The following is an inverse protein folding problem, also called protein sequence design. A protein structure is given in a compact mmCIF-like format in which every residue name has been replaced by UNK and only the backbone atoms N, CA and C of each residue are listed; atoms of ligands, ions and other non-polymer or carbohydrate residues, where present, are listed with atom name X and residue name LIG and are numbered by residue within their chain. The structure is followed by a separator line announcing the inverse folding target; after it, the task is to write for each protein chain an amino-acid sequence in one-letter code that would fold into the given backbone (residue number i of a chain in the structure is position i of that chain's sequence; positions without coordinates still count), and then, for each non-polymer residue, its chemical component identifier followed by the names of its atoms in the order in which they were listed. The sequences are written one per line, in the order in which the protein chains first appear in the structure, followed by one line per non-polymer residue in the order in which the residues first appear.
data_IF_267608154604
#
_entry.id   IF_267608154604
#
_cell.length_a   1.000
_cell.length_b   1.000
_cell.length_c   1.000
_cell.angle_alpha   90.00
_cell.angle_beta   90.00
_cell.angle_gamma   90.00
#
_symmetry.space_group_name_H-M   'P 1'
#
loop_
_entity.id
_entity.type
_entity.pdbx_description
1 polymer ?
#
# COMPACT_ATOMS: atom_id res chain seq x y z
N UNK A 1 2.12 10.82 -15.27
CA UNK A 1 0.80 9.86 -14.88
C UNK A 1 0.08 10.52 -13.59
N UNK A 2 -0.74 10.48 -12.99
CA UNK A 2 -1.36 10.88 -12.06
C UNK A 2 -1.27 10.55 -10.85
N UNK A 3 0.25 9.75 -10.21
CA UNK A 3 1.04 9.49 -8.72
C UNK A 3 1.85 10.54 -8.66
N UNK A 4 2.35 11.33 -9.35
CA UNK A 4 3.28 12.19 -9.40
C UNK A 4 2.30 13.67 -8.14
N UNK A 5 0.90 13.84 -9.00
CA UNK A 5 0.16 14.91 -8.41
C UNK A 5 -0.68 14.48 -7.40
N UNK A 6 -1.14 13.22 -7.12
CA UNK A 6 -1.28 12.57 -5.89
C UNK A 6 -0.29 12.56 -4.65
N UNK A 7 1.00 12.02 -4.81
CA UNK A 7 1.73 12.39 -4.13
C UNK A 7 2.29 14.06 -3.32
N UNK A 8 1.95 14.79 -4.48
CA UNK A 8 2.61 16.13 -3.96
C UNK A 8 1.50 16.90 -3.23
N UNK A 9 0.20 16.38 -3.34
CA UNK A 9 -1.40 16.71 -2.92
C UNK A 9 -1.33 16.41 -1.46
N UNK A 10 -0.51 15.47 -0.89
CA UNK A 10 -0.07 14.61 0.13
C UNK A 10 0.59 15.29 1.04
N UNK A 11 1.82 15.67 0.03
CA UNK A 11 3.44 15.90 1.01
C UNK A 11 2.91 17.45 1.24
N UNK A 12 1.77 18.19 1.05
CA UNK A 12 1.26 19.10 1.25
C UNK A 12 0.44 19.19 2.36
N UNK A 13 -0.51 18.04 2.24
CA UNK A 13 -1.57 17.83 3.54
C UNK A 13 -0.56 17.37 4.73
N UNK A 14 0.34 17.05 4.55
CA UNK A 14 1.28 16.19 5.97
C UNK A 14 2.03 17.71 6.26
N UNK A 15 2.70 18.43 5.34
CA UNK A 15 3.78 19.51 5.69
C UNK A 15 2.62 20.77 6.16
N UNK A 16 1.24 20.77 5.90
CA UNK A 16 0.26 21.67 6.33
C UNK A 16 0.31 21.62 8.40
N UNK A 17 0.52 20.32 8.25
CA UNK A 17 0.22 19.71 9.43
C UNK A 17 1.38 19.68 10.50
N UNK A 18 2.51 20.13 10.36
CA UNK A 18 4.14 19.55 10.73
C UNK A 18 4.15 17.48 10.64
N UNK A 19 3.60 17.08 9.75
CA UNK A 19 3.30 15.89 9.81
C UNK A 19 4.75 14.94 9.55
N UNK A 20 5.14 15.97 8.30
CA UNK A 20 6.73 15.67 7.58
C UNK A 20 7.73 15.22 8.79
N UNK A 21 7.43 15.85 9.92
CA UNK A 21 8.43 16.25 11.55
C UNK A 21 8.62 15.03 11.88
N UNK A 22 7.03 14.14 11.92
CA UNK A 22 7.55 12.29 12.86
C UNK A 22 8.57 11.77 11.97
N UNK A 23 9.52 11.12 12.90
CA UNK A 23 10.34 10.13 12.13
C UNK A 23 9.89 8.79 11.73
N UNK A 24 10.77 8.39 10.70
CA UNK A 24 10.17 7.49 9.54
C UNK A 24 10.09 6.19 10.24
N UNK A 25 10.54 5.84 11.33
CA UNK A 25 10.16 4.87 12.11
C UNK A 25 8.80 4.74 12.92
N UNK A 26 8.22 6.01 12.77
CA UNK A 26 6.80 5.90 13.50
C UNK A 26 6.10 5.78 12.57
N UNK A 27 6.12 6.63 11.60
CA UNK A 27 5.34 6.54 10.19
C UNK A 27 4.93 5.23 9.83
N UNK A 28 6.24 4.34 9.75
CA UNK A 28 6.60 2.96 9.45
C UNK A 28 5.94 2.19 10.35
N UNK A 29 6.09 2.25 11.87
CA UNK A 29 4.87 1.48 12.65
C UNK A 29 3.74 1.40 12.18
N UNK A 30 3.22 2.47 11.84
CA UNK A 30 1.76 3.07 11.87
C UNK A 30 1.52 2.46 10.53
N UNK A 31 2.24 2.12 9.38
CA UNK A 31 1.85 1.54 8.43
C UNK A 31 1.86 -0.02 8.69
N UNK A 32 2.38 -0.29 9.53
CA UNK A 32 2.44 -1.82 9.93
C UNK A 32 0.64 -2.27 10.43
N UNK A 33 0.49 -0.99 10.94
CA UNK A 33 -0.75 -1.46 11.56
C UNK A 33 -2.02 -1.18 11.10
N UNK A 34 -2.05 0.15 9.95
CA UNK A 34 -3.16 -0.20 8.82
C UNK A 34 -2.98 -1.56 7.86
N UNK A 35 -1.96 -1.74 7.66
CA UNK A 35 -1.70 -3.22 6.58
C UNK A 35 -2.25 -3.88 7.75
N UNK A 36 -1.91 -4.00 8.98
CA UNK A 36 -3.06 -4.98 9.85
C UNK A 36 -4.55 -5.13 9.48
N UNK A 37 -4.94 -3.78 9.82
CA UNK A 37 -6.76 -3.60 9.25
C UNK A 37 -7.11 -4.50 7.74
N UNK A 38 -6.08 -4.39 6.81
CA UNK A 38 -6.79 -4.75 5.34
C UNK A 38 -6.37 -6.69 5.43
N UNK A 39 -5.70 -7.01 7.19
CA UNK A 39 -5.36 -8.23 6.78
C UNK A 39 -6.51 -8.85 7.42
N UNK A 40 -7.03 -7.99 8.75
CA UNK A 40 -8.64 -8.65 9.36
C UNK A 40 -9.33 -9.07 8.31
N UNK A 41 -9.58 -7.87 6.89
CA UNK A 41 -10.69 -8.32 6.16
C UNK A 41 -10.63 -9.74 5.00
N UNK A 42 -8.91 -9.81 4.78
CA UNK A 42 -8.26 -11.05 4.06
C UNK A 42 -8.84 -12.23 4.98
N UNK A 43 -8.38 -12.47 6.19
CA UNK A 43 -8.45 -13.51 7.22
C UNK A 43 -9.69 -13.48 7.21
N UNK A 44 -11.00 -12.79 7.61
CA UNK A 44 -11.98 -13.05 7.62
C UNK A 44 -12.71 -13.63 5.93
N UNK A 45 -12.76 -13.01 5.00
CA UNK A 45 -12.91 -13.74 3.37
C UNK A 45 -12.38 -15.06 2.95
N UNK A 46 -10.96 -15.00 3.40
CA UNK A 46 -10.82 -16.53 3.50
C UNK A 46 -10.75 -18.00 4.29
N UNK A 47 -11.59 -17.47 5.56
CA UNK A 47 -12.27 -18.58 6.11
C UNK A 47 -11.18 -18.42 7.65
N UNK A 48 -10.14 -17.98 7.86
CA UNK A 48 -8.84 -18.53 9.10
C UNK A 48 -9.71 -17.74 9.90
N UNK A 49 -10.70 -16.28 10.04
CA UNK A 49 -11.05 -15.86 11.14
C UNK A 49 -12.98 -15.86 10.99
N UNK A 50 -13.38 -17.09 11.51
CA UNK A 50 -15.12 -17.32 11.73
C UNK A 50 -15.60 -16.58 12.42
N UNK A 51 -16.35 -15.73 11.74
CA UNK A 51 -17.42 -14.99 12.69
C UNK A 51 -17.91 -15.50 13.49
N UNK A 52 -18.45 -14.97 15.01
CA UNK A 52 -19.06 -15.46 16.00
C UNK A 52 -18.24 -16.33 16.56
N UNK A 53 -17.32 -17.22 16.16
CA UNK A 53 -16.36 -18.15 17.12
C UNK A 53 -15.01 -17.46 17.61
N UNK A 54 -15.25 -16.26 18.46
CA UNK A 54 -14.52 -14.79 18.82
C UNK A 54 -13.83 -14.30 18.19
N UNK A 55 -14.38 -14.34 16.89
CA UNK A 55 -14.14 -13.30 15.87
C UNK A 55 -15.19 -12.23 14.88
N UNK A 56 -15.11 -11.08 15.37
CA UNK A 56 -16.08 -10.14 15.09
C UNK A 56 -15.77 -9.29 13.33
N UNK A 57 -17.03 -9.33 11.98
CA UNK A 57 -16.72 -8.92 11.45
C UNK A 57 -16.01 -7.43 11.04
N UNK A 58 -15.02 -7.03 10.10
CA UNK A 58 -14.36 -5.98 10.16
C UNK A 58 -15.87 -5.33 9.16
N UNK A 59 -15.99 -3.76 9.34
CA UNK A 59 -16.65 -3.42 8.39
C UNK A 59 -16.20 -3.24 6.79
N UNK A 60 -16.86 -3.47 6.08
CA UNK A 60 -16.65 -4.52 4.87
C UNK A 60 -16.61 -2.78 3.87
N UNK A 61 -17.44 -1.83 4.35
CA UNK A 61 -17.60 -0.19 4.01
C UNK A 61 -16.17 0.00 4.46
N UNK A 62 -15.18 -0.05 4.82
CA UNK A 62 -13.61 0.88 5.66
C UNK A 62 -12.81 -0.08 4.75
N UNK A 63 -12.81 -0.98 3.88
CA UNK A 63 -11.86 -1.64 3.47
C UNK A 63 -11.06 -0.77 2.59
N UNK A 64 -11.83 0.35 1.38
CA UNK A 64 -11.46 1.07 0.95
C UNK A 64 -10.17 2.73 1.43
N UNK A 65 -10.65 2.74 3.14
CA UNK A 65 -10.28 3.91 3.51
C UNK A 65 -8.93 2.79 3.84
N UNK A 66 -8.77 1.65 4.85
CA UNK A 66 -7.79 1.36 4.79
C UNK A 66 -6.67 1.17 3.68
N UNK A 67 -6.91 1.00 2.69
CA UNK A 67 -5.95 0.54 1.52
C UNK A 67 -5.75 2.24 1.02
N UNK A 68 -6.52 3.49 1.22
CA UNK A 68 -6.14 5.14 1.39
C UNK A 68 -5.21 5.23 2.46
N UNK A 69 -5.40 4.83 3.71
CA UNK A 69 -4.47 5.05 4.65
C UNK A 69 -2.92 4.53 4.71
N UNK A 70 -3.20 3.10 4.15
CA UNK A 70 -1.95 2.29 4.35
C UNK A 70 -1.23 3.29 2.66
N UNK A 71 -1.37 3.47 1.69
CA UNK A 71 -1.16 4.45 0.65
C UNK A 71 -0.69 5.69 1.09
N UNK A 72 -1.50 6.50 2.08
CA UNK A 72 -1.08 7.90 2.43
C UNK A 72 0.30 7.45 3.34
N UNK A 73 0.47 6.41 4.38
CA UNK A 73 1.66 6.52 5.31
C UNK A 73 2.92 5.73 4.48
N UNK A 74 2.56 5.27 3.32
CA UNK A 74 3.76 4.72 2.34
C UNK A 74 4.44 6.23 1.30
N UNK A 75 3.22 6.96 1.03
CA UNK A 75 3.46 8.05 0.36
C UNK A 75 4.64 9.52 1.07
N UNK A 76 3.93 9.26 2.54
CA UNK A 76 4.54 9.86 3.65
C UNK A 76 5.87 9.42 3.84
N UNK A 77 5.96 8.07 4.38
CA UNK A 77 7.46 7.67 3.89
C UNK A 77 8.29 8.12 2.56
N UNK A 78 7.73 7.85 1.30
CA UNK A 78 8.98 7.72 0.38
C UNK A 78 8.88 9.76 -0.03
N UNK A 79 7.79 10.73 0.46
CA UNK A 79 8.55 12.12 0.72
C UNK A 79 9.58 12.26 1.57
N UNK A 80 9.47 11.55 3.58
CA UNK A 80 10.85 12.05 4.05
C UNK A 80 12.01 11.45 3.67
N UNK A 81 12.46 10.43 2.65
CA UNK A 81 13.03 10.35 2.00
C UNK A 81 13.51 10.93 0.65
N UNK A 82 12.96 11.90 0.13
CA UNK A 82 12.60 12.65 -1.12
C UNK A 82 12.61 11.46 -2.28
N UNK A 83 11.98 10.54 -1.96
CA UNK A 83 12.13 9.49 -3.31
C UNK A 83 10.59 9.62 -4.14
N UNK A 84 10.38 10.02 -5.24
CA UNK A 84 9.92 10.38 -6.55
C UNK A 84 9.35 8.94 -6.96
N UNK A 85 7.53 8.76 -6.52
CA UNK A 85 7.53 7.20 -6.32
C UNK A 85 7.09 6.69 -8.42
N UNK A 86 6.14 8.16 -9.04
CA UNK A 86 6.10 7.80 -10.18
C UNK A 86 7.18 7.52 -10.84
N UNK A 87 8.64 7.80 -10.93
CA UNK A 87 9.80 8.16 -11.73
C UNK A 87 10.55 6.68 -11.47
N UNK A 88 10.55 5.95 -9.50
CA UNK A 88 10.86 4.63 -9.33
C UNK A 88 10.01 3.51 -9.74
N UNK A 89 8.37 3.72 -9.69
CA UNK A 89 7.63 2.22 -10.30
C UNK A 89 7.68 2.40 -11.27
N UNK A 90 7.94 3.68 -12.43
CA UNK A 90 8.28 3.53 -14.49
C UNK A 90 9.94 2.83 -14.46
N UNK A 91 10.73 3.53 -13.36
CA UNK A 91 12.07 2.40 -13.78
C UNK A 91 12.18 1.20 -13.44
N UNK A 92 11.48 0.56 -12.15
CA UNK A 92 11.41 -0.41 -11.80
C UNK A 92 10.69 -1.54 -12.75
N UNK A 93 9.20 -1.23 -13.58
CA UNK A 93 8.98 -1.82 -14.55
C UNK A 93 9.37 -2.11 -15.45
N UNK A 94 10.15 -1.49 -16.01
CA UNK A 94 11.73 -1.54 -17.16
C UNK A 94 12.00 -2.32 -16.29
N UNK A 95 12.90 -2.69 -15.78
CA UNK A 95 13.85 -3.73 -15.35
C UNK A 95 12.76 -5.11 -14.95
N UNK A 96 11.80 -4.73 -14.38
CA UNK A 96 10.58 -6.48 -14.16
C UNK A 96 9.98 -7.09 -15.29
N UNK A 97 9.71 -6.27 -16.25
CA UNK A 97 9.58 -6.35 -17.82
C UNK A 97 10.82 -7.39 -18.62
N UNK A 98 11.94 -7.08 -18.27
CA UNK A 98 13.22 -7.78 -19.13
C UNK A 98 13.27 -8.93 -18.09
N UNK A 99 13.12 -8.63 -16.57
CA UNK A 99 13.59 -10.12 -15.51
C UNK A 99 12.29 -10.91 -15.89
N UNK A 100 11.07 -10.53 -16.24
CA UNK A 100 10.28 -11.22 -16.24
C UNK A 100 9.45 -11.41 -17.71
N UNK A 101 9.75 -11.99 -18.52
CA UNK A 101 9.04 -12.31 -19.56
C UNK A 101 7.15 -12.88 -19.79
N UNK A 102 6.79 -11.86 -20.50
CA UNK A 102 4.68 -12.36 -20.53
C UNK A 102 5.19 -13.68 -21.29
N UNK A 103 5.94 -13.90 -22.24
CA UNK A 103 5.31 -14.59 -22.92
C UNK A 103 5.72 -16.31 -22.03
N UNK A 104 6.83 -16.11 -21.79
CA UNK A 104 7.20 -17.15 -20.91
C UNK A 104 6.24 -17.61 -19.39
N UNK A 105 5.66 -16.81 -18.62
CA UNK A 105 5.35 -16.37 -17.41
C UNK A 105 3.63 -16.79 -18.08
N UNK A 106 3.21 -16.37 -18.99
CA UNK A 106 1.51 -16.50 -19.63
C UNK A 106 1.63 -18.17 -19.77
N UNK A 107 2.51 -18.98 -20.34
CA UNK A 107 2.89 -20.86 -20.87
C UNK A 107 3.19 -21.14 -19.45
N UNK A 108 3.74 -20.94 -18.76
CA UNK A 108 3.79 -21.21 -17.05
C UNK A 108 2.66 -20.67 -16.54
N UNK A 109 1.83 -20.16 -16.27
CA UNK A 109 0.44 -19.99 -15.57
C UNK A 109 -0.69 -20.83 -15.95
N UNK A 110 -0.37 -20.99 -17.42
CA UNK A 110 -1.76 -21.57 -18.43
C UNK A 110 -1.83 -22.89 -17.87
N UNK A 111 -0.70 -23.59 -17.14
CA UNK A 111 0.18 -25.04 -17.20
C UNK A 111 -0.45 -25.32 -15.79
N UNK A 112 -0.55 -24.72 -14.92
CA UNK A 112 -0.86 -24.70 -13.49
C UNK A 112 -1.94 -24.56 -13.20
#
# INVERSE_FOLDING_TARGET
MHLNEIQEKLDTFDKARGWDKFPASLVFTHLIEELGEISRHITVDEGYKVIGLGHEAPNKDELHREFAQVFNLFTQLANHYSINLESSVLSELEIIEDRFPAEKWTHHMNNR
#
